data_IF_143374259346
#
_entry.id   IF_143374259346
#
_cell.length_a   1.000
_cell.length_b   1.000
_cell.length_c   1.000
_cell.angle_alpha   90.00
_cell.angle_beta   90.00
_cell.angle_gamma   90.00
#
_symmetry.space_group_name_H-M   'P 1'
#
loop_
_entity.id
_entity.type
_entity.pdbx_description
1 polymer ?
#
# COMPACT_ATOMS: atom_id res chain seq x y z
N UNK A 1 0.44 31.80 32.96
CA UNK A 1 1.32 30.52 33.20
C UNK A 1 1.96 30.27 32.14
N UNK A 2 3.20 29.83 32.20
CA UNK A 2 3.77 29.59 30.84
C UNK A 2 3.29 28.29 30.07
N UNK A 3 2.79 28.07 28.92
CA UNK A 3 2.19 27.10 28.11
C UNK A 3 3.12 26.07 28.10
N UNK A 4 3.15 24.64 28.06
CA UNK A 4 4.07 23.56 27.80
C UNK A 4 4.77 23.30 26.25
N UNK A 5 5.84 22.97 26.65
CA UNK A 5 6.53 22.70 25.71
C UNK A 5 5.60 21.90 24.20
N UNK A 6 5.40 21.78 23.71
CA UNK A 6 4.32 21.09 22.91
C UNK A 6 5.63 20.75 21.39
N UNK A 7 6.37 19.89 21.50
CA UNK A 7 6.91 18.66 20.26
C UNK A 7 6.02 18.40 19.15
N UNK A 8 5.76 19.20 18.20
CA UNK A 8 5.03 18.12 17.06
C UNK A 8 6.93 17.71 16.71
N UNK A 9 6.82 16.65 16.29
CA UNK A 9 8.39 15.76 15.89
C UNK A 9 7.66 14.75 15.15
N UNK A 10 8.09 15.09 13.71
CA UNK A 10 7.92 14.28 12.37
C UNK A 10 6.71 14.27 11.94
N UNK A 11 6.14 15.00 10.91
CA UNK A 11 4.92 15.51 9.98
C UNK A 11 4.79 14.12 8.65
N UNK A 12 5.92 13.72 8.89
CA UNK A 12 6.30 12.92 7.57
C UNK A 12 6.98 11.93 7.93
N UNK A 13 6.58 10.73 7.56
CA UNK A 13 8.39 9.13 7.43
C UNK A 13 8.49 9.32 5.94
N UNK A 14 9.54 9.18 5.60
CA UNK A 14 10.44 8.80 4.82
C UNK A 14 10.60 7.09 4.61
N UNK A 15 10.23 6.52 5.42
CA UNK A 15 10.47 5.39 5.76
C UNK A 15 9.26 4.43 4.86
N UNK A 16 9.10 3.48 3.26
CA UNK A 16 8.37 2.58 3.12
C UNK A 16 7.77 1.88 4.17
N UNK A 17 6.14 1.43 4.06
CA UNK A 17 5.66 0.54 4.62
C UNK A 17 5.74 -0.83 5.20
N UNK A 18 6.80 -1.30 4.59
CA UNK A 18 7.69 -2.85 4.00
C UNK A 18 8.37 -2.27 4.85
N UNK A 19 9.31 -1.34 5.12
CA UNK A 19 10.62 -1.27 5.80
C UNK A 19 10.50 -0.86 7.28
N UNK A 20 9.20 -1.06 7.55
CA UNK A 20 8.58 -1.11 9.31
C UNK A 20 8.18 -2.32 9.76
N UNK A 21 8.03 -3.85 8.75
CA UNK A 21 7.42 -4.92 9.17
C UNK A 21 8.93 -5.49 9.12
N UNK A 22 9.19 -6.24 10.35
CA UNK A 22 10.94 -6.99 10.51
C UNK A 22 11.06 -7.99 9.38
N UNK A 23 12.08 -8.26 9.09
CA UNK A 23 12.80 -9.32 8.00
C UNK A 23 11.79 -10.98 8.05
N UNK A 24 11.63 -11.05 9.52
CA UNK A 24 11.28 -12.25 10.06
C UNK A 24 9.97 -12.35 10.77
N UNK A 25 9.35 -11.36 10.51
CA UNK A 25 7.90 -11.26 10.44
C UNK A 25 6.49 -12.12 9.51
N UNK A 26 6.51 -13.25 9.76
CA UNK A 26 5.75 -14.22 9.56
C UNK A 26 4.70 -14.28 8.98
N UNK A 27 3.79 -12.88 8.42
CA UNK A 27 2.92 -11.90 7.62
C UNK A 27 3.59 -11.83 6.49
N UNK A 28 4.83 -11.64 6.43
CA UNK A 28 5.79 -11.26 4.96
C UNK A 28 5.22 -11.91 3.84
N UNK A 29 5.22 -12.95 3.94
CA UNK A 29 5.06 -14.11 2.89
C UNK A 29 3.51 -13.87 2.00
N UNK A 30 2.42 -13.35 2.72
CA UNK A 30 1.48 -12.75 2.38
C UNK A 30 1.47 -11.89 0.92
N UNK A 31 2.32 -11.22 1.57
CA UNK A 31 2.41 -9.50 0.37
C UNK A 31 3.34 -10.20 -0.94
N UNK A 32 4.49 -11.45 -1.09
CA UNK A 32 4.59 -12.19 -2.25
C UNK A 32 3.75 -12.82 -2.59
N UNK A 33 2.35 -13.12 -1.76
CA UNK A 33 1.76 -14.51 -2.78
C UNK A 33 0.77 -13.54 -3.00
N UNK A 34 0.18 -12.62 -2.96
CA UNK A 34 -0.72 -11.48 -3.22
C UNK A 34 -0.20 -10.48 -4.35
N UNK A 35 1.27 -10.26 -4.38
CA UNK A 35 1.80 -9.54 -5.77
C UNK A 35 1.76 -10.52 -7.01
N UNK A 36 2.07 -11.81 -6.93
CA UNK A 36 1.76 -13.09 -7.67
C UNK A 36 0.42 -12.94 -8.36
N UNK A 37 -0.77 -12.60 -7.31
CA UNK A 37 -1.57 -13.42 -7.55
C UNK A 37 -2.30 -12.13 -8.18
N UNK A 38 -1.63 -10.86 -8.04
CA UNK A 38 -2.12 -9.38 -9.08
C UNK A 38 -1.70 -9.78 -10.12
N UNK A 39 -0.57 -10.25 -9.94
CA UNK A 39 0.34 -10.21 -11.66
C UNK A 39 -0.52 -10.71 -12.70
N UNK A 40 -1.13 -11.93 -11.86
CA UNK A 40 -1.43 -12.74 -13.16
C UNK A 40 -2.91 -12.44 -13.43
N UNK A 41 -3.78 -11.64 -12.62
CA UNK A 41 -4.80 -11.21 -12.78
C UNK A 41 -4.78 -9.61 -13.74
N UNK A 42 -3.62 -9.02 -13.77
CA UNK A 42 -3.10 -7.98 -14.12
C UNK A 42 -4.12 -7.60 -15.54
N UNK A 43 -3.92 -8.86 -16.42
CA UNK A 43 -4.33 -8.63 -18.18
C UNK A 43 -5.88 -8.63 -17.82
N UNK A 44 -6.44 -8.73 -17.17
CA UNK A 44 -8.12 -9.06 -16.92
C UNK A 44 -7.96 -7.28 -16.00
N UNK A 45 -7.75 -6.91 -15.56
CA UNK A 45 -7.82 -5.64 -14.77
C UNK A 45 -7.05 -4.32 -16.53
N UNK A 46 -6.34 -4.67 -17.07
CA UNK A 46 -6.31 -3.88 -18.03
C UNK A 46 -7.55 -4.14 -18.83
N UNK A 47 -8.02 -4.88 -19.14
CA UNK A 47 -9.25 -5.21 -20.48
C UNK A 47 -10.80 -4.29 -19.05
N UNK A 48 -10.67 -4.16 -18.00
CA UNK A 48 -11.69 -3.68 -17.62
C UNK A 48 -11.60 -1.67 -17.72
N UNK A 49 -10.33 -1.05 -18.41
CA UNK A 49 -10.31 0.18 -18.10
C UNK A 49 -10.57 1.10 -19.54
N UNK A 50 -11.27 2.05 -19.45
CA UNK A 50 -11.63 2.91 -20.65
C UNK A 50 -10.22 3.27 -21.01
N UNK A 51 -10.33 3.18 -22.77
CA UNK A 51 -9.54 3.74 -23.20
C UNK A 51 -9.21 5.64 -23.37
N UNK A 52 -10.39 6.09 -22.99
CA UNK A 52 -9.83 7.19 -23.01
C UNK A 52 -10.73 7.52 -21.66
N UNK A 53 -10.51 9.14 -21.22
CA UNK A 53 -10.97 9.53 -20.29
C UNK A 53 -10.06 9.49 -19.17
N UNK A 54 -10.52 10.43 -17.84
CA UNK A 54 -9.59 9.96 -16.33
C UNK A 54 -9.07 9.05 -15.73
N UNK A 55 -7.90 8.38 -15.97
CA UNK A 55 -7.36 7.25 -15.39
C UNK A 55 -7.43 7.27 -13.59
N UNK A 56 -8.18 5.67 -13.48
CA UNK A 56 -9.41 5.30 -12.12
C UNK A 56 -7.98 5.05 -11.53
N UNK A 57 -7.92 4.50 -10.12
CA UNK A 57 -7.46 3.98 -9.46
C UNK A 57 -6.91 2.23 -9.81
N UNK A 58 -5.41 1.93 -9.54
CA UNK A 58 -5.66 0.71 -10.06
C UNK A 58 -6.64 -0.18 -9.21
N UNK A 59 -6.86 -1.89 -9.07
CA UNK A 59 -7.66 -2.31 -8.52
C UNK A 59 -6.72 -3.53 -7.82
N UNK A 60 -5.48 -3.15 -8.02
CA UNK A 60 -4.39 -4.00 -7.29
C UNK A 60 -4.19 -3.03 -6.10
N UNK A 61 -4.02 -1.66 -6.64
CA UNK A 61 -3.81 -0.52 -5.10
C UNK A 61 -4.98 -0.75 -3.97
N UNK A 62 -6.44 -1.18 -4.77
CA UNK A 62 -7.41 -1.06 -3.22
C UNK A 62 -7.69 -2.60 -2.65
N UNK A 63 -7.07 -3.78 -3.54
CA UNK A 63 -6.62 -5.32 -2.91
C UNK A 63 -5.93 -5.28 -2.01
N UNK A 64 -4.70 -4.61 -2.51
CA UNK A 64 -3.96 -4.72 -1.36
C UNK A 64 -4.10 -3.85 0.33
N UNK A 65 -4.88 -2.61 -0.11
CA UNK A 65 -4.93 -2.02 1.27
C UNK A 65 -6.39 -2.85 2.16
N UNK A 66 -6.58 -3.91 1.31
CA UNK A 66 -7.76 -4.67 1.91
C UNK A 66 -7.34 -5.77 2.93
N UNK A 67 -6.09 -6.15 2.66
CA UNK A 67 -5.33 -7.52 3.10
C UNK A 67 -4.90 -6.99 4.51
N UNK A 68 -4.58 -6.40 4.96
CA UNK A 68 -3.65 -5.73 6.16
C UNK A 68 -4.85 -4.94 7.06
N UNK A 69 -5.69 -4.80 7.24
CA UNK A 69 -6.73 -4.80 8.33
C UNK A 69 -6.11 -4.90 9.55
#
# INVERSE_FOLDING_TARGET
>A
MRGGDVRTEGLFSYVSCEARVPLTHPLRPIRAICDEALEVLSHEFEGLYAKVGRPSVPPEKLLRALLLQ
#
